data_IF_780945233290
#
_entry.id   IF_780945233290
#
_cell.length_a   1.000
_cell.length_b   1.000
_cell.length_c   1.000
_cell.angle_alpha   90.00
_cell.angle_beta   90.00
_cell.angle_gamma   90.00
#
_symmetry.space_group_name_H-M   'P 1'
#
loop_
_entity.id
_entity.type
_entity.pdbx_description
1 polymer ?
#
# COMPACT_ATOMS: atom_id res chain seq x y z
N UNK A 1 10.26 9.87 16.17
CA UNK A 1 11.09 11.17 15.09
C UNK A 1 11.14 12.24 16.02
N UNK A 2 10.29 12.33 16.82
CA UNK A 2 10.57 13.93 17.39
C UNK A 2 11.56 13.61 18.86
N UNK A 3 11.42 12.61 19.64
CA UNK A 3 12.00 11.94 20.48
C UNK A 3 14.07 11.54 20.07
N UNK A 4 14.14 11.43 18.58
CA UNK A 4 15.45 11.31 17.78
C UNK A 4 15.97 12.50 17.21
N UNK A 5 15.02 13.64 17.81
CA UNK A 5 15.52 14.89 16.98
C UNK A 5 15.10 15.34 15.64
N UNK A 6 14.01 14.84 15.15
CA UNK A 6 13.07 15.67 14.56
C UNK A 6 12.24 16.99 14.83
N UNK A 7 12.76 18.23 14.01
CA UNK A 7 12.20 19.43 14.40
C UNK A 7 10.83 19.59 14.27
N UNK A 8 9.97 19.23 13.57
CA UNK A 8 8.91 19.41 12.95
C UNK A 8 8.06 18.03 12.29
N UNK A 9 7.01 17.42 12.49
CA UNK A 9 6.36 15.92 11.97
C UNK A 9 5.05 16.66 11.42
N UNK A 10 4.81 16.58 9.79
CA UNK A 10 3.67 16.09 9.20
C UNK A 10 2.97 15.13 8.82
N UNK A 11 2.47 14.30 9.83
CA UNK A 11 1.71 13.55 10.05
C UNK A 11 0.01 13.27 9.15
N UNK A 12 0.33 12.27 8.28
CA UNK A 12 -0.84 11.90 7.04
C UNK A 12 -1.58 10.89 7.04
N UNK A 13 -2.41 10.34 7.18
CA UNK A 13 -3.56 9.37 7.39
C UNK A 13 -4.88 9.91 7.23
N UNK A 14 -5.39 8.68 6.36
CA UNK A 14 -6.74 8.79 5.56
C UNK A 14 -7.74 8.28 6.50
N UNK A 15 -7.29 7.36 7.50
CA UNK A 15 -8.24 7.10 8.57
C UNK A 15 -8.34 7.70 9.48
N UNK A 16 -10.19 8.40 9.60
CA UNK A 16 -10.33 9.41 10.80
C UNK A 16 -10.65 8.77 11.82
N UNK A 17 -10.49 7.55 12.04
CA UNK A 17 -10.58 6.86 13.43
C UNK A 17 -9.14 6.82 13.84
N UNK A 18 -8.01 7.43 13.56
CA UNK A 18 -6.43 7.72 13.69
C UNK A 18 -6.42 8.96 14.56
N UNK A 19 -7.20 9.79 14.38
CA UNK A 19 -7.51 11.29 15.07
C UNK A 19 -7.64 11.42 16.42
N UNK A 20 -8.28 10.52 17.08
CA UNK A 20 -8.57 10.25 18.47
C UNK A 20 -6.52 9.90 19.38
N UNK A 21 -6.16 9.52 18.62
CA UNK A 21 -4.65 9.06 19.08
C UNK A 21 -3.48 10.10 18.41
N UNK A 22 -3.81 10.56 17.69
CA UNK A 22 -2.94 11.82 17.61
C UNK A 22 -3.55 13.02 18.11
N UNK A 23 -4.62 13.47 18.75
CA UNK A 23 -4.96 14.56 18.81
C UNK A 23 -4.21 14.11 20.91
N UNK A 24 -3.93 12.77 21.14
CA UNK A 24 -3.28 12.41 22.62
C UNK A 24 -1.63 12.91 21.96
N UNK A 25 -1.14 12.76 20.75
CA UNK A 25 0.35 13.13 20.34
C UNK A 25 0.47 14.25 20.32
N UNK A 26 -0.38 15.23 19.93
CA UNK A 26 -0.41 16.38 19.65
C UNK A 26 -0.66 17.47 21.17
N UNK A 27 -1.15 16.62 22.20
CA UNK A 27 -0.68 17.25 23.62
C UNK A 27 0.26 17.16 24.18
N UNK A 28 1.22 16.06 23.71
CA UNK A 28 2.57 15.89 24.28
C UNK A 28 3.58 16.44 23.24
N UNK A 29 3.12 17.06 22.13
CA UNK A 29 4.42 17.57 21.53
C UNK A 29 3.78 19.15 20.73
N UNK A 30 2.34 19.22 20.60
CA UNK A 30 2.27 20.92 20.42
C UNK A 30 2.53 20.92 19.29
N UNK A 31 2.43 21.61 18.72
CA UNK A 31 3.08 22.54 17.24
C UNK A 31 3.95 21.64 16.56
N UNK A 32 4.92 20.89 17.50
CA UNK A 32 5.79 19.99 16.34
C UNK A 32 5.42 19.16 15.85
N UNK A 33 3.86 18.79 15.75
CA UNK A 33 3.11 18.10 15.07
C UNK A 33 1.87 18.28 14.46
N UNK A 34 2.16 18.48 13.11
CA UNK A 34 0.55 18.95 12.26
C UNK A 34 -0.09 17.62 11.84
N UNK A 35 -1.39 17.90 11.56
CA UNK A 35 -2.03 16.51 10.91
C UNK A 35 -3.03 16.72 10.27
N UNK A 36 -2.90 15.86 8.90
CA UNK A 36 -3.92 15.83 8.09
C UNK A 36 -4.28 14.31 7.50
N UNK A 37 -5.77 14.82 7.79
CA UNK A 37 -6.65 13.62 7.64
C UNK A 37 -7.04 13.57 6.11
N UNK A 38 -6.24 12.99 5.51
CA UNK A 38 -6.17 13.02 3.59
C UNK A 38 -5.77 11.87 3.27
N UNK A 39 -5.78 11.36 2.06
CA UNK A 39 -5.10 10.28 1.17
C UNK A 39 -3.24 10.97 1.26
N UNK A 40 -2.51 10.23 1.49
CA UNK A 40 -1.04 10.63 0.82
C UNK A 40 -0.37 10.73 -0.16
N UNK A 41 -1.54 9.83 -1.62
CA UNK A 41 -1.22 9.86 -2.46
C UNK A 41 -1.87 11.85 -2.75
N UNK A 42 -2.87 12.32 -2.70
CA UNK A 42 -2.82 13.51 -2.56
C UNK A 42 -2.48 14.87 -2.40
N UNK A 43 -1.48 14.37 -1.59
CA UNK A 43 -0.07 15.16 -1.17
C UNK A 43 0.00 16.95 -1.88
N UNK A 44 0.74 16.42 -2.93
CA UNK A 44 0.64 17.56 -3.98
C UNK A 44 -0.44 18.52 -4.05
N UNK A 45 -1.82 18.01 -3.69
CA UNK A 45 -2.62 19.07 -3.63
C UNK A 45 -2.75 20.16 -2.53
N UNK A 46 -2.25 19.48 -1.50
CA UNK A 46 -1.92 20.25 -0.28
C UNK A 46 -0.82 21.57 -0.33
N UNK A 47 -1.72 22.90 -0.28
CA UNK A 47 -0.64 23.92 -0.04
C UNK A 47 0.43 24.05 0.81
N UNK A 48 0.09 23.88 1.57
CA UNK A 48 0.89 23.47 3.08
C UNK A 48 2.05 22.66 3.12
N UNK A 49 2.12 21.54 2.54
CA UNK A 49 2.72 20.53 1.88
C UNK A 49 3.54 20.67 0.79
N UNK A 50 3.02 21.42 -0.60
CA UNK A 50 3.47 21.65 -1.68
C UNK A 50 4.63 22.23 -1.73
N UNK A 51 4.61 23.64 -1.47
CA UNK A 51 4.96 25.34 -1.12
C UNK A 51 6.21 24.73 -0.34
N UNK A 52 6.64 23.59 0.55
CA UNK A 52 7.93 23.56 1.36
C UNK A 52 9.38 22.98 0.44
N UNK A 53 9.86 23.47 0.85
CA UNK A 53 11.34 23.32 0.20
C UNK A 53 12.43 23.07 1.61
N UNK A 54 11.92 23.05 2.67
CA UNK A 54 12.50 22.27 4.48
C UNK A 54 12.08 20.80 4.49
N UNK A 55 11.97 19.87 4.00
CA UNK A 55 11.02 18.70 4.09
C UNK A 55 12.53 17.71 4.03
N UNK A 56 13.15 17.12 5.29
CA UNK A 56 14.55 16.53 5.48
C UNK A 56 14.11 15.08 5.08
N UNK A 57 13.19 14.56 5.22
CA UNK A 57 12.53 13.65 4.98
C UNK A 57 11.00 12.94 5.08
N UNK A 58 10.93 11.61 4.29
CA UNK A 58 9.47 11.69 4.40
C UNK A 58 9.46 9.68 4.62
N UNK A 59 8.69 9.75 5.30
CA UNK A 59 8.31 7.64 5.56
C UNK A 59 6.94 7.48 5.03
N UNK A 60 6.94 6.32 4.55
CA UNK A 60 5.71 5.72 4.39
C UNK A 60 5.73 4.41 5.03
N UNK A 61 5.02 4.47 5.76
CA UNK A 61 4.64 3.10 7.06
C UNK A 61 2.93 2.00 6.02
N UNK A 62 3.11 1.81 5.10
CA UNK A 62 1.94 0.61 3.78
C UNK A 62 1.61 -0.20 4.71
N UNK A 63 0.14 -0.11 4.43
CA UNK A 63 -0.93 -1.39 4.58
C UNK A 63 -2.05 -1.00 5.78
N UNK A 64 -2.23 -1.65 6.29
CA UNK A 64 -3.33 -1.80 7.65
C UNK A 64 -2.60 -1.57 8.94
N UNK A 65 -3.26 -0.66 9.44
CA UNK A 65 -3.28 -0.89 10.91
C UNK A 65 -3.59 -2.16 11.79
N UNK A 66 -2.98 -2.42 12.89
CA UNK A 66 -3.74 -3.34 13.84
C UNK A 66 -5.00 -3.20 13.82
N UNK A 67 -5.79 -1.61 14.40
CA UNK A 67 -6.99 -1.44 14.82
C UNK A 67 -8.01 -1.93 13.66
N UNK A 68 -7.71 -1.91 12.08
CA UNK A 68 -7.98 -2.39 11.21
C UNK A 68 -8.31 -4.10 11.22
N UNK A 69 -7.21 -4.63 11.81
CA UNK A 69 -7.26 -6.02 11.65
C UNK A 69 -8.15 -6.52 13.30
N UNK A 70 -8.11 -5.84 14.20
CA UNK A 70 -8.92 -6.38 15.38
C UNK A 70 -9.94 -5.95 15.64
N UNK A 71 -10.74 -5.15 14.35
CA UNK A 71 -12.13 -4.79 14.55
C UNK A 71 -12.61 -5.38 13.07
N UNK A 72 -13.47 -6.53 13.96
CA UNK A 72 -13.86 -7.14 13.19
C UNK A 72 -15.21 -6.28 12.26
N UNK A 73 -15.86 -5.31 11.92
CA UNK A 73 -17.12 -4.44 12.04
C UNK A 73 -16.24 -3.73 10.84
N UNK A 74 -15.12 -3.68 10.38
CA UNK A 74 -14.09 -2.98 9.54
C UNK A 74 -13.73 -3.89 8.29
N UNK A 75 -13.87 -5.47 8.14
CA UNK A 75 -13.96 -5.77 7.51
C UNK A 75 -12.70 -6.79 6.63
N UNK A 76 -11.52 -6.20 7.04
CA UNK A 76 -10.28 -6.67 7.13
C UNK A 76 -9.46 -8.09 7.38
N UNK A 77 -10.15 -8.50 8.79
CA UNK A 77 -10.01 -10.03 8.74
C UNK A 77 -11.02 -11.31 8.50
N UNK A 78 -10.84 -12.14 8.28
CA UNK A 78 -11.84 -13.37 8.47
C UNK A 78 -11.53 -14.41 9.61
N UNK A 79 -11.22 -14.03 11.04
CA UNK A 79 -10.56 -14.34 11.86
C UNK A 79 -12.21 -14.56 12.42
N UNK A 80 -12.77 -13.51 12.49
CA UNK A 80 -14.40 -12.87 12.83
C UNK A 80 -15.44 -12.54 11.70
N UNK A 81 -16.53 -13.02 11.91
CA UNK A 81 -17.47 -12.39 11.04
C UNK A 81 -17.74 -11.14 11.09
N UNK A 82 -17.62 -10.36 9.92
CA UNK A 82 -17.68 -8.80 10.04
C UNK A 82 -18.20 -8.68 8.45
N UNK A 83 -18.74 -7.14 8.18
CA UNK A 83 -19.21 -7.00 6.60
C UNK A 83 -18.37 -6.94 6.09
N UNK A 84 -18.19 -7.19 4.69
CA UNK A 84 -17.70 -7.13 3.37
C UNK A 84 -17.12 -5.37 2.86
N UNK A 85 -17.21 -4.69 4.18
CA UNK A 85 -16.17 -2.94 3.92
C UNK A 85 -14.87 -2.87 3.47
N UNK A 86 -13.92 -2.97 4.08
CA UNK A 86 -12.48 -3.09 3.97
C UNK A 86 -11.99 -1.64 3.20
N UNK A 87 -12.58 -0.49 3.52
CA UNK A 87 -12.34 1.01 3.25
C UNK A 87 -11.20 1.28 4.63
N UNK A 88 -9.87 1.80 4.39
CA UNK A 88 -9.13 2.14 5.32
C UNK A 88 -10.08 3.35 5.67
N UNK A 89 -10.58 4.41 5.42
CA UNK A 89 -11.03 5.93 5.76
C UNK A 89 -12.42 6.44 5.10
N UNK A 90 -13.01 7.33 5.27
CA UNK A 90 -14.22 7.74 5.12
C UNK A 90 -14.54 8.23 3.54
N UNK A 91 -13.30 8.47 2.55
CA UNK A 91 -13.40 8.36 1.24
C UNK A 91 -14.51 8.10 0.44
N UNK A 92 -15.19 8.57 -0.69
CA UNK A 92 -16.04 7.42 -1.55
C UNK A 92 -15.17 6.56 -2.15
N UNK A 93 -15.65 5.76 -2.44
CA UNK A 93 -15.42 4.23 -2.88
C UNK A 93 -15.77 2.92 -2.76
N UNK A 94 -15.72 2.42 -3.51
CA UNK A 94 -16.30 0.60 -3.86
C UNK A 94 -16.27 -0.32 -2.24
N UNK A 95 -17.01 -0.70 -1.59
CA UNK A 95 -17.04 -1.44 -0.58
C UNK A 95 -16.50 -2.97 -0.98
N UNK A 96 -15.63 -3.83 0.07
CA UNK A 96 -15.61 -5.11 -0.59
C UNK A 96 -16.55 -5.53 -1.76
N UNK A 97 -18.03 -5.35 -0.27
CA UNK A 97 -19.31 -6.19 -1.13
C UNK A 97 -19.80 -5.42 -1.70
N UNK A 98 -19.54 -4.59 -2.57
CA UNK A 98 -19.82 -3.82 -3.89
C UNK A 98 -18.56 -4.74 -4.65
N UNK A 99 -17.64 -4.60 -5.10
CA UNK A 99 -16.70 -5.43 -5.54
C UNK A 99 -17.04 -6.94 -5.75
N UNK A 100 -17.08 -7.55 -4.91
CA UNK A 100 -17.73 -9.17 -4.75
C UNK A 100 -18.44 -9.40 -5.63
N UNK A 101 -19.91 -8.74 -4.84
CA UNK A 101 -21.26 -8.96 -5.55
C UNK A 101 -21.54 -8.32 -6.95
N UNK A 102 -20.79 -7.11 -7.30
CA UNK A 102 -20.93 -6.14 -8.78
C UNK A 102 -20.13 -6.84 -9.65
N UNK A 103 -18.61 -6.63 -9.35
CA UNK A 103 -17.96 -6.86 -10.61
C UNK A 103 -18.15 -8.16 -11.66
N UNK A 104 -17.80 -7.65 -12.68
CA UNK A 104 -17.86 -9.37 -13.81
C UNK A 104 -16.78 -10.43 -13.05
N UNK A 105 -17.06 -11.39 -13.62
CA UNK A 105 -16.29 -12.86 -13.32
C UNK A 105 -15.21 -12.53 -13.60
N UNK A 106 -14.24 -12.21 -14.95
CA UNK A 106 -13.78 -11.60 -15.52
C UNK A 106 -12.16 -10.74 -14.70
N UNK A 107 -13.13 -9.37 -14.15
CA UNK A 107 -12.70 -8.45 -13.19
C UNK A 107 -12.16 -8.66 -12.35
N UNK A 108 -13.47 -9.85 -11.50
CA UNK A 108 -12.75 -10.46 -10.30
C UNK A 108 -11.41 -11.59 -10.79
N UNK A 109 -11.70 -12.13 -11.45
CA UNK A 109 -10.01 -13.21 -11.75
C UNK A 109 -9.08 -12.15 -11.98
N UNK A 110 -9.45 -11.32 -12.61
CA UNK A 110 -7.89 -10.00 -12.74
C UNK A 110 -7.46 -9.78 -11.66
N UNK A 111 -8.33 -9.13 -10.49
CA UNK A 111 -8.16 -8.30 -9.57
C UNK A 111 -7.62 -9.36 -7.99
N UNK A 112 -7.93 -10.87 -8.76
CA UNK A 112 -7.44 -11.84 -7.65
C UNK A 112 -6.10 -12.30 -8.08
N UNK A 113 -6.10 -12.46 -9.35
CA UNK A 113 -4.65 -12.64 -10.03
C UNK A 113 -3.71 -11.47 -9.94
N UNK A 114 -4.15 -10.44 -10.16
CA UNK A 114 -2.87 -9.70 -10.38
C UNK A 114 -2.64 -8.86 -9.12
N UNK A 115 -3.58 -8.39 -7.75
CA UNK A 115 -3.54 -8.49 -7.04
C UNK A 115 -3.02 -9.50 -5.24
N UNK A 116 -3.38 -10.51 -5.79
CA UNK A 116 -3.32 -11.50 -4.68
C UNK A 116 -2.48 -12.74 -5.32
N UNK A 117 -1.99 -12.48 -6.07
CA UNK A 117 -0.75 -13.38 -7.18
C UNK A 117 -1.75 -14.47 -7.16
N UNK A 118 -2.29 -15.01 -6.72
CA UNK A 118 -3.52 -16.28 -6.71
C UNK A 118 -3.38 -16.84 -8.09
N UNK A 119 -2.81 -17.71 -8.24
CA UNK A 119 -2.62 -18.56 -9.42
C UNK A 119 -4.14 -19.57 -9.55
N UNK A 120 -4.88 -19.89 -8.56
CA UNK A 120 -6.34 -20.16 -8.56
C UNK A 120 -7.37 -18.67 -8.60
N UNK A 121 -7.15 -17.70 -9.26
CA UNK A 121 -8.09 -16.46 -9.37
C UNK A 121 -9.02 -16.89 -10.22
N UNK A 122 -9.13 -17.64 -11.68
CA UNK A 122 -10.53 -17.65 -11.94
C UNK A 122 -11.44 -18.64 -11.52
N UNK A 123 -11.01 -19.80 -10.69
CA UNK A 123 -11.78 -20.43 -10.33
C UNK A 123 -12.31 -20.03 -9.21
N UNK A 124 -11.50 -19.22 -7.92
CA UNK A 124 -12.25 -18.66 -7.26
C UNK A 124 -13.63 -17.30 -7.89
N UNK A 125 -12.71 -16.72 -8.85
CA UNK A 125 -14.05 -15.80 -9.41
C UNK A 125 -15.89 -16.77 -9.79
N UNK A 126 -14.91 -17.30 -10.63
CA UNK A 126 -16.74 -18.54 -10.96
C UNK A 126 -17.04 -18.69 -9.33
N UNK A 127 -16.67 -19.82 -8.59
CA UNK A 127 -17.12 -19.71 -7.48
C UNK A 127 -17.77 -18.60 -6.79
N UNK A 128 -17.14 -17.05 -6.76
CA UNK A 128 -17.74 -16.30 -6.07
C UNK A 128 -19.08 -16.20 -7.14
N UNK A 129 -19.12 -15.60 -7.96
CA UNK A 129 -20.26 -15.80 -9.08
C UNK A 129 -21.04 -16.92 -9.27
N UNK A 130 -21.03 -17.99 -9.01
CA UNK A 130 -21.72 -18.98 -8.78
C UNK A 130 -22.43 -18.53 -6.92
N UNK A 131 -22.06 -18.23 -6.11
CA UNK A 131 -22.47 -17.86 -4.77
C UNK A 131 -23.53 -16.96 -4.78
N UNK A 132 -22.98 -15.40 -5.48
CA UNK A 132 -23.14 -14.63 -5.17
C UNK A 132 -24.64 -14.54 -6.19
N UNK A 133 -24.82 -15.80 -6.73
CA UNK A 133 -25.95 -15.43 -7.67
C UNK A 133 -27.71 -15.98 -6.83
N UNK A 134 -26.67 -17.23 -6.42
CA UNK A 134 -27.72 -17.99 -4.99
C UNK A 134 -28.79 -16.93 -3.74
N UNK A 135 -27.35 -15.96 -3.26
CA UNK A 135 -27.31 -15.31 -2.55
C UNK A 135 -26.30 -14.30 -2.52
N UNK A 136 -26.41 -12.82 -1.91
CA UNK A 136 -25.50 -11.84 -1.65
C UNK A 136 -24.74 -12.23 -0.97
N UNK A 137 -23.13 -12.13 -1.14
CA UNK A 137 -22.04 -12.45 -0.28
C UNK A 137 -22.23 -10.96 0.85
N UNK A 138 -22.47 -11.36 1.89
CA UNK A 138 -22.33 -10.24 2.79
C UNK A 138 -21.23 -10.53 3.58
N UNK A 139 -20.86 -11.19 4.31
CA UNK A 139 -19.62 -11.25 5.68
C UNK A 139 -18.52 -11.58 4.75
N UNK A 140 -17.46 -11.91 5.99
CA UNK A 140 -16.28 -12.04 5.54
C UNK A 140 -15.79 -13.78 5.72
N UNK A 141 -16.61 -14.11 6.36
CA UNK A 141 -16.59 -15.91 6.62
C UNK A 141 -16.96 -16.39 5.76
N UNK A 142 -18.10 -15.89 5.11
CA UNK A 142 -18.93 -16.52 3.78
C UNK A 142 -18.06 -16.48 2.68
N UNK A 143 -17.16 -15.12 2.38
CA UNK A 143 -16.20 -15.35 1.78
C UNK A 143 -14.81 -15.94 1.56
N UNK A 144 -14.32 -16.28 2.81
CA UNK A 144 -13.42 -17.21 3.29
C UNK A 144 -13.67 -18.67 3.00
N UNK A 145 -14.93 -19.22 3.45
CA UNK A 145 -15.30 -20.53 3.17
C UNK A 145 -15.54 -20.72 1.40
N UNK A 146 -16.53 -19.81 1.14
CA UNK A 146 -16.46 -20.07 -0.63
C UNK A 146 -14.74 -20.29 -1.58
N UNK A 147 -13.17 -19.18 -0.78
CA UNK A 147 -12.25 -19.50 -1.09
C UNK A 147 -11.94 -20.65 -0.35
N UNK A 148 -11.75 -21.46 0.51
CA UNK A 148 -11.39 -22.67 1.32
C UNK A 148 -11.81 -23.44 0.22
N UNK A 149 -12.90 -23.73 0.01
CA UNK A 149 -13.80 -24.87 -0.82
C UNK A 149 -13.10 -24.92 -2.67
N UNK A 150 -11.96 -23.79 -2.78
CA UNK A 150 -11.51 -24.34 -4.07
C UNK A 150 -9.55 -23.99 -3.97
N UNK A 151 -9.26 -23.31 -3.00
CA UNK A 151 -7.80 -23.51 -2.27
C UNK A 151 -7.39 -24.59 -1.28
N UNK A 152 -6.44 -25.39 -1.85
CA UNK A 152 -6.45 -26.50 -0.34
C UNK A 152 -5.99 -26.17 0.60
N UNK A 153 -5.96 -26.04 1.62
CA UNK A 153 -5.42 -25.88 3.10
C UNK A 153 -3.83 -26.05 3.71
N UNK A 154 -2.90 -24.95 3.50
CA UNK A 154 -1.64 -24.80 3.63
C UNK A 154 -1.25 -24.72 4.76
N UNK A 155 -0.76 -25.38 5.80
CA UNK A 155 0.17 -25.35 6.66
C UNK A 155 0.41 -23.63 7.38
N UNK A 156 0.78 -22.90 6.69
CA UNK A 156 1.79 -22.01 6.30
C UNK A 156 0.47 -20.20 6.62
N UNK A 157 -0.30 -20.77 5.71
CA UNK A 157 -1.17 -19.36 5.15
C UNK A 157 -2.54 -20.45 5.02
N UNK A 158 -3.57 -19.10 5.59
CA UNK A 158 -5.51 -19.35 5.41
C UNK A 158 -5.38 -19.13 3.88
N UNK A 159 -6.02 -20.23 2.91
CA UNK A 159 -5.68 -20.24 1.35
C UNK A 159 -7.13 -18.43 1.24
N UNK A 160 -7.89 -18.13 2.29
CA UNK A 160 -8.29 -16.76 1.90
C UNK A 160 -7.08 -15.79 1.54
N UNK A 161 -6.60 -15.51 2.57
CA UNK A 161 -5.41 -14.06 2.88
C UNK A 161 -5.24 -13.95 1.06
N UNK A 162 -4.91 -13.86 0.25
CA UNK A 162 -4.54 -13.51 -1.22
C UNK A 162 -5.60 -13.10 -1.80
N UNK A 163 -6.95 -13.65 -1.54
CA UNK A 163 -8.14 -12.89 -2.23
C UNK A 163 -8.60 -11.57 -1.07
N UNK A 164 -8.11 -11.76 0.16
CA UNK A 164 -8.68 -10.85 0.93
C UNK A 164 -7.58 -9.37 0.68
N UNK A 165 -6.28 -10.23 0.75
CA UNK A 165 -4.98 -8.85 -0.22
C UNK A 165 -5.92 -8.01 -1.40
N UNK A 166 -5.96 -9.04 -2.37
CA UNK A 166 -6.37 -8.61 -3.51
C UNK A 166 -7.80 -7.44 -4.12
N UNK A 167 -8.82 -8.02 -2.83
CA UNK A 167 -9.54 -7.13 -2.52
C UNK A 167 -9.98 -6.04 -1.91
N UNK A 168 -8.71 -5.70 -1.21
CA UNK A 168 -8.35 -4.81 0.14
C UNK A 168 -7.87 -3.83 -0.80
N UNK A 169 -6.49 -4.45 -1.69
CA UNK A 169 -6.08 -3.30 -2.85
C UNK A 169 -6.85 -2.79 -2.99
N UNK A 170 -7.45 -3.68 -4.05
CA UNK A 170 -8.80 -2.82 -4.90
C UNK A 170 -9.17 -1.84 -4.40
N UNK A 171 -10.13 -1.80 -2.91
CA UNK A 171 -11.27 -1.04 -2.26
C UNK A 171 -10.32 0.27 -2.23
N UNK A 172 -8.96 -0.07 -1.69
CA UNK A 172 -8.07 1.45 -0.94
C UNK A 172 -7.46 1.51 -2.07
N UNK A 173 -6.87 1.04 -3.55
CA UNK A 173 -6.28 1.71 -4.34
C UNK A 173 -5.12 1.61 -4.18
N UNK A 174 -4.28 1.15 -2.96
CA UNK A 174 -3.18 0.93 -2.43
C UNK A 174 -1.89 1.24 -3.36
N UNK A 175 -1.80 0.37 -4.52
CA UNK A 175 -0.87 0.53 -5.27
C UNK A 175 -0.37 1.94 -6.22
N UNK A 176 -1.58 2.15 -6.54
CA UNK A 176 -2.01 3.60 -6.94
C UNK A 176 -1.31 4.73 -6.28
N UNK A 177 -1.79 4.65 -5.25
CA UNK A 177 -1.73 5.54 -4.36
C UNK A 177 0.05 5.84 -4.04
N UNK A 178 0.66 4.08 -3.45
CA UNK A 178 2.02 4.73 -3.45
C UNK A 178 2.71 4.52 -4.82
N UNK A 179 2.64 4.37 -5.91
CA UNK A 179 3.17 5.19 -6.76
C UNK A 179 3.17 6.51 -6.86
N UNK A 180 2.16 7.22 -6.62
CA UNK A 180 1.76 8.92 -6.83
C UNK A 180 3.11 9.55 -5.51
N UNK A 181 2.94 8.84 -4.39
CA UNK A 181 3.06 9.35 -3.44
C UNK A 181 4.68 9.15 -3.50
N UNK A 182 5.29 7.89 -3.88
CA UNK A 182 6.92 8.10 -4.12
C UNK A 182 7.43 9.39 -5.41
N UNK A 183 6.30 9.51 -6.32
CA UNK A 183 6.66 10.52 -7.17
C UNK A 183 6.53 11.96 -6.48
N UNK A 184 5.89 12.00 -5.61
CA UNK A 184 5.82 13.39 -4.51
C UNK A 184 6.77 13.51 -3.96
N UNK A 185 6.86 12.15 -3.13
CA UNK A 185 8.26 11.98 -1.94
C UNK A 185 9.55 12.59 -2.54
N UNK A 186 9.78 11.94 -3.79
CA UNK A 186 10.86 12.18 -4.70
C UNK A 186 10.97 13.91 -4.94
N UNK A 187 10.06 14.52 -5.31
CA UNK A 187 9.71 15.99 -5.77
C UNK A 187 10.30 17.04 -4.53
N UNK A 188 9.63 16.47 -3.14
CA UNK A 188 9.27 17.30 -2.26
C UNK A 188 10.81 17.35 -1.18
N UNK A 189 11.04 15.84 -1.52
CA UNK A 189 12.40 15.83 -0.18
C UNK A 189 13.64 16.67 -0.54
N UNK A 190 14.33 17.65 0.20
CA UNK A 190 15.78 18.58 -0.61
C UNK A 190 16.64 17.60 -0.58
N UNK A 191 17.36 17.92 -1.16
CA UNK A 191 18.95 17.40 -1.36
C UNK A 191 19.89 17.13 0.01
N UNK A 192 19.85 15.71 0.16
CA UNK A 192 20.65 14.98 1.51
C UNK A 192 19.39 14.34 2.36
N UNK A 193 18.58 14.36 1.78
CA UNK A 193 16.86 14.33 2.88
C UNK A 193 17.05 12.72 2.66
N UNK A 194 15.55 11.99 2.91
CA UNK A 194 15.94 10.50 3.15
C UNK A 194 14.22 10.10 2.66
N UNK A 195 13.99 9.51 1.83
CA UNK A 195 12.77 8.50 1.68
C UNK A 195 13.00 6.72 2.43
N UNK A 196 11.82 7.06 3.22
CA UNK A 196 11.81 5.49 3.69
C UNK A 196 10.70 4.90 3.72
N UNK A 197 10.21 3.55 3.36
CA UNK A 197 9.24 2.85 3.04
C UNK A 197 9.33 1.36 3.30
N UNK A 198 8.24 1.16 4.67
CA UNK A 198 8.18 0.04 4.85
C UNK A 198 6.63 -0.79 3.78
N UNK A 199 7.07 -1.64 3.37
CA UNK A 199 6.17 -2.26 2.92
C UNK A 199 6.06 -4.16 3.34
N UNK A 200 4.99 -4.62 3.16
CA UNK A 200 4.31 -5.32 4.12
C UNK A 200 4.06 -6.57 3.13
N UNK A 201 3.76 -6.33 1.62
CA UNK A 201 3.92 -7.66 0.75
C UNK A 201 4.64 -7.58 -0.60
N UNK A 202 5.05 -8.24 -1.58
CA UNK A 202 5.74 -8.61 -2.57
C UNK A 202 5.29 -7.54 -3.50
N UNK A 203 4.06 -6.79 -3.82
CA UNK A 203 3.55 -5.92 -4.78
C UNK A 203 4.21 -4.62 -4.45
N UNK A 204 3.92 -4.34 -3.12
CA UNK A 204 4.55 -3.36 -2.62
C UNK A 204 5.80 -3.01 -2.90
N UNK A 205 6.88 -4.08 -2.55
CA UNK A 205 8.32 -4.20 -2.00
C UNK A 205 8.88 -3.56 -3.80
N UNK A 206 7.78 -4.61 -4.95
CA UNK A 206 8.37 -4.43 -6.43
C UNK A 206 8.28 -2.91 -6.55
N UNK A 207 6.90 -2.35 -6.54
CA UNK A 207 6.89 -0.98 -6.92
C UNK A 207 8.35 -0.08 -6.46
N UNK A 208 8.46 0.04 -5.20
CA UNK A 208 9.59 0.88 -4.24
C UNK A 208 10.64 0.40 -4.95
N UNK A 209 11.22 -1.22 -5.16
CA UNK A 209 12.53 -1.27 -5.62
C UNK A 209 12.40 -0.82 -7.04
N UNK A 210 11.45 -1.00 -8.01
CA UNK A 210 11.81 -0.24 -9.26
C UNK A 210 11.74 1.26 -9.73
N UNK A 211 10.82 1.66 -8.81
CA UNK A 211 11.04 3.18 -8.54
C UNK A 211 12.71 3.35 -7.94
N UNK A 212 13.26 2.84 -6.75
CA UNK A 212 14.50 3.21 -6.45
C UNK A 212 16.08 3.18 -7.94
N UNK A 213 15.36 2.06 -8.32
CA UNK A 213 15.96 1.44 -9.67
C UNK A 213 15.86 3.03 -10.90
N UNK A 214 15.07 3.20 -10.95
CA UNK A 214 14.26 4.55 -12.15
C UNK A 214 15.57 5.75 -11.71
N UNK A 215 15.14 6.29 -10.35
CA UNK A 215 15.83 7.06 -9.95
C UNK A 215 16.90 6.83 -9.30
N UNK A 216 17.66 5.90 -8.95
CA UNK A 216 19.12 5.53 -9.47
C UNK A 216 20.22 5.39 -10.62
N UNK A 217 19.22 5.25 -11.62
CA UNK A 217 19.86 6.14 -13.23
C UNK A 217 20.44 3.79 -13.28
N UNK A 218 19.75 3.02 -13.05
CA UNK A 218 20.05 1.58 -12.89
C UNK A 218 18.58 1.10 -13.87
N UNK A 219 17.91 1.94 -13.88
CA UNK A 219 16.87 1.10 -15.27
C UNK A 219 17.77 1.03 -16.66
N UNK A 220 17.74 -0.60 -16.73
CA UNK A 220 18.22 -1.43 -17.65
C UNK A 220 17.35 -0.96 -18.98
N UNK A 221 17.24 -0.31 -19.41
CA UNK A 221 17.10 -0.24 -20.98
C UNK A 221 16.25 -1.71 -21.29
N UNK A 222 15.39 -1.88 -21.91
CA UNK A 222 14.57 -3.39 -21.42
C UNK A 222 15.33 -3.88 -23.08
N UNK A 223 16.01 -3.60 -23.56
CA UNK A 223 16.50 -4.20 -24.48
C UNK A 223 18.04 -3.85 -24.93
N UNK A 224 18.45 -5.37 -24.79
CA UNK A 224 20.43 -5.26 -25.08
C UNK A 224 20.61 -4.67 -26.56
N UNK A 225 20.10 -4.20 -27.00
CA UNK A 225 20.55 -3.18 -28.25
C UNK A 225 19.78 -1.97 -28.52
N UNK A 226 19.29 -1.64 -27.35
CA UNK A 226 19.08 -0.02 -27.48
C UNK A 226 20.23 1.12 -27.19
N UNK A 227 20.22 1.92 -27.68
CA UNK A 227 21.67 2.76 -27.62
C UNK A 227 21.20 2.80 -25.79
N UNK A 228 22.69 3.27 -25.48
CA UNK A 228 22.67 3.96 -24.00
C UNK A 228 21.83 4.86 -23.78
N UNK A 229 20.33 4.76 -23.15
CA UNK A 229 20.46 6.36 -22.83
C UNK A 229 20.68 7.07 -22.47
N UNK A 230 20.95 8.34 -22.87
CA UNK A 230 22.04 9.37 -21.75
C UNK A 230 22.21 9.56 -20.48
N UNK A 231 22.89 8.70 -20.35
CA UNK A 231 23.28 8.99 -18.35
C UNK A 231 23.12 9.93 -17.49
N UNK A 232 21.39 10.32 -17.38
CA UNK A 232 20.92 11.13 -16.63
C UNK A 232 21.71 10.81 -15.29
N UNK A 233 21.97 11.86 -14.94
CA UNK A 233 22.31 11.76 -13.37
C UNK A 233 21.28 11.07 -12.31
N UNK A 234 21.35 10.43 -11.20
CA UNK A 234 20.43 9.92 -10.76
C UNK A 234 19.99 11.16 -9.25
N UNK A 235 18.91 10.96 -8.99
CA UNK A 235 18.09 11.60 -8.16
C UNK A 235 18.18 11.27 -7.08
N UNK A 236 17.69 9.29 -6.51
CA UNK A 236 17.74 9.27 -5.40
C UNK A 236 19.31 7.99 -5.50
N UNK A 237 19.66 8.00 -4.54
CA UNK A 237 20.70 6.80 -4.30
C UNK A 237 20.17 5.80 -2.99
N UNK A 238 19.92 4.52 -3.36
CA UNK A 238 19.74 3.46 -2.54
C UNK A 238 20.24 3.38 -1.53
N UNK A 239 20.36 3.80 0.14
CA UNK A 239 21.05 3.51 0.92
C UNK A 239 21.37 2.20 1.85
N UNK A 240 20.93 1.18 1.79
CA UNK A 240 21.09 -0.03 1.85
C UNK A 240 20.87 -1.14 0.37
N UNK A 241 21.84 -2.11 0.20
CA UNK A 241 21.30 -2.76 -1.44
C UNK A 241 20.74 -3.46 -1.37
N UNK A 242 19.96 -4.14 -0.17
CA UNK A 242 18.90 -5.16 0.25
C UNK A 242 18.45 -4.45 0.92
N UNK A 243 16.88 -4.60 0.97
CA UNK A 243 15.81 -4.16 2.37
C UNK A 243 16.18 -4.70 3.56
N UNK A 244 15.74 -3.54 4.68
CA UNK A 244 16.23 -4.21 5.71
C UNK A 244 14.63 -4.99 6.07
N UNK A 245 14.84 -6.23 7.10
CA UNK A 245 14.05 -6.82 7.63
C UNK A 245 13.84 -6.99 9.07
N UNK A 246 12.56 -7.17 9.45
CA UNK A 246 12.40 -7.57 11.29
C UNK A 246 13.53 -8.69 11.64
N UNK A 247 14.22 -8.21 12.76
CA UNK A 247 14.69 -9.28 13.41
C UNK A 247 14.20 -10.26 14.41
N UNK A 248 14.94 -11.33 14.58
CA UNK A 248 13.86 -12.27 15.34
C UNK A 248 13.71 -11.94 17.18
N UNK A 249 14.25 -11.07 17.55
CA UNK A 249 13.83 -10.36 18.93
C UNK A 249 12.36 -9.52 18.25
N UNK A 250 12.37 -8.40 17.25
CA UNK A 250 11.16 -8.17 16.83
C UNK A 250 10.31 -8.84 16.37
N UNK A 251 10.33 -10.02 15.81
CA UNK A 251 9.47 -10.70 15.31
C UNK A 251 8.78 -11.19 16.33
N UNK A 252 9.68 -11.89 17.69
CA UNK A 252 8.73 -12.43 19.15
C UNK A 252 7.50 -11.29 19.61
N UNK A 253 8.47 -10.03 19.80
CA UNK A 253 7.32 -8.97 20.48
C UNK A 253 6.31 -8.62 19.71
N UNK A 254 6.20 -8.39 17.95
CA UNK A 254 5.40 -8.14 17.31
C UNK A 254 5.59 -9.19 15.64
N UNK A 255 4.93 -10.05 15.74
CA UNK A 255 4.54 -11.12 14.55
C UNK A 255 3.69 -10.79 13.27
N UNK A 256 3.46 -9.43 13.48
CA UNK A 256 2.94 -8.68 12.36
C UNK A 256 4.14 -8.28 11.30
N UNK A 257 5.09 -7.71 12.20
CA UNK A 257 6.44 -7.54 11.13
C UNK A 257 6.96 -8.51 10.42
N UNK A 258 6.59 -9.78 10.59
CA UNK A 258 7.06 -10.57 9.85
C UNK A 258 7.22 -11.04 8.21
N UNK A 259 6.28 -9.71 7.30
CA UNK A 259 6.62 -9.15 6.23
C UNK A 259 7.04 -8.04 5.57
N UNK A 260 7.31 -7.53 6.85
CA UNK A 260 8.04 -6.30 6.70
C UNK A 260 9.18 -5.75 5.93
N UNK A 261 9.53 -5.36 5.32
CA UNK A 261 10.28 -4.43 4.37
C UNK A 261 10.72 -2.97 4.41
N UNK A 262 11.53 -2.37 4.50
CA UNK A 262 12.05 -1.55 5.03
C UNK A 262 13.31 -1.47 3.61
N UNK A 263 12.99 -0.05 3.16
CA UNK A 263 13.91 0.50 2.06
C UNK A 263 14.10 2.33 1.90
N UNK A 264 15.23 2.51 1.60
CA UNK A 264 15.52 3.82 2.29
C UNK A 264 16.85 4.21 1.04
N UNK A 265 16.24 5.42 0.73
CA UNK A 265 16.84 6.53 -0.60
C UNK A 265 17.14 7.63 -0.06
N UNK A 266 18.67 7.68 -0.54
CA UNK A 266 19.06 9.80 0.06
C UNK A 266 18.91 10.36 -1.37
N UNK A 267 18.50 11.51 -1.09
CA UNK A 267 17.80 12.32 -2.43
C UNK A 267 19.59 12.85 -2.64
N UNK A 268 20.22 12.89 -3.82
CA UNK A 268 21.24 13.27 -3.88
C UNK A 268 21.64 14.16 -4.89
N UNK A 269 20.72 14.64 -5.87
CA UNK A 269 20.33 15.70 -6.74
C UNK A 269 18.83 16.42 -6.77
N UNK A 270 18.66 17.43 -7.55
CA UNK A 270 17.08 18.11 -7.84
C UNK A 270 17.33 17.98 -9.54
N UNK A 271 18.28 17.22 -9.75
CA UNK A 271 18.08 16.84 -11.71
C UNK A 271 16.76 16.55 -11.75
N UNK A 272 15.61 17.09 -12.72
CA UNK A 272 14.28 16.47 -13.30
C UNK A 272 14.28 14.93 -13.03
N UNK A 273 13.12 14.63 -12.67
CA UNK A 273 12.63 13.35 -12.04
C UNK A 273 12.59 12.63 -13.27
N UNK A 274 13.09 11.33 -13.57
CA UNK A 274 12.93 10.57 -14.25
C UNK A 274 11.42 10.31 -14.19
N UNK A 275 10.85 10.02 -15.20
CA UNK A 275 9.40 9.58 -15.40
C UNK A 275 9.50 8.11 -15.21
N UNK A 276 8.96 8.10 -14.08
CA UNK A 276 8.08 6.25 -12.98
C UNK A 276 6.32 6.73 -14.03
N UNK A 277 6.67 6.10 -14.58
CA UNK A 277 5.46 5.19 -14.96
C UNK A 277 5.29 4.62 -14.00
N UNK A 278 3.37 4.84 -13.60
CA UNK A 278 3.06 3.91 -12.87
C UNK A 278 2.38 2.59 -13.53
N UNK A 279 2.46 1.52 -12.61
CA UNK A 279 2.21 0.08 -13.25
C UNK A 279 1.01 0.27 -14.06
N UNK A 280 0.06 -0.23 -15.00
CA UNK A 280 -0.90 -0.27 -15.37
C UNK A 280 -1.73 -1.22 -14.33
N UNK A 281 -2.86 -0.77 -13.86
CA UNK A 281 -3.56 -1.53 -12.60
C UNK A 281 -5.00 -2.15 -13.25
N UNK A 282 -4.79 -3.31 -12.91
CA UNK A 282 -7.19 -3.55 -12.60
C UNK A 282 -7.80 -2.56 -12.76
N UNK A 283 -8.40 -1.86 -13.66
CA UNK A 283 -9.43 -0.88 -13.67
C UNK A 283 -10.55 -2.04 -12.56
N UNK A 284 -11.59 -1.18 -11.70
CA UNK A 284 -12.75 -2.00 -11.29
C UNK A 284 -14.21 -1.37 -12.03
N UNK A 285 -14.34 -2.31 -12.74
CA UNK A 285 -15.35 -1.86 -13.18
C UNK A 285 -16.47 -2.80 -12.63
N UNK A 286 -17.38 -1.45 -11.90
CA UNK A 286 -18.90 -2.37 -11.14
C UNK A 286 -19.63 -2.36 -12.45
N UNK A 287 -20.26 -3.72 -12.68
CA UNK A 287 -21.23 -4.22 -13.51
C UNK A 287 -22.32 -3.42 -12.76
N UNK A 288 -23.14 -2.10 -13.43
CA UNK A 288 -24.60 -1.51 -12.92
C UNK A 288 -25.22 -1.29 -13.89
#
# INVERSE_FOLDING_TARGET
>A
MLQNGACKVLAIDKDSSTKVFLKNIQNEYGDMITFYNQNFADMQENNDINCRDDICGVVLDLGVSSMHLDNPLRGFSFKESGPLDMRMGNQPGPTASEIINLCSEATLADLIFFYGQERKARKIANKIVKERNKRKITTTLELAEIIRAIVPKNFKKDPATKTFQAIRIAVNNELKDLSKALVFAEKIVRKGGIIAVVTFHSLEDKIVKDFGKIMSGKASSTNRYSPPTSKTSPSLLPVNKKPVVATIEELDRNKRARSAKLRVYKKVSDSPSRVFATMEFPQIELGI
#
